data_IF_151207063225
#
_entry.id   IF_151207063225
#
_cell.length_a   1.000
_cell.length_b   1.000
_cell.length_c   1.000
_cell.angle_alpha   90.00
_cell.angle_beta   90.00
_cell.angle_gamma   90.00
#
_symmetry.space_group_name_H-M   'P 1'
#
loop_
_entity.id
_entity.type
_entity.pdbx_description
1 polymer ?
#
# COMPACT_ATOMS: atom_id res chain seq x y z
N UNK A 1 -26.64 -0.90 -18.90
CA UNK A 1 -26.40 -2.21 -17.52
C UNK A 1 -26.21 -1.67 -16.37
N UNK A 2 -26.93 -2.20 -15.50
CA UNK A 2 -27.49 -1.37 -14.24
C UNK A 2 -25.93 -1.70 -14.04
N UNK A 3 -25.32 -0.72 -13.36
CA UNK A 3 -24.37 -0.77 -12.36
C UNK A 3 -25.19 -1.30 -11.03
N UNK A 4 -23.86 -2.59 -10.85
CA UNK A 4 -24.54 -3.16 -9.29
C UNK A 4 -23.59 -1.99 -8.27
N UNK A 5 -24.92 -1.31 -7.83
CA UNK A 5 -24.26 -0.69 -6.89
C UNK A 5 -23.57 -1.67 -5.23
N UNK A 6 -22.30 -1.95 -5.02
CA UNK A 6 -21.91 -2.65 -4.37
C UNK A 6 -22.36 -2.01 -2.68
N UNK A 7 -23.35 -2.65 -1.53
CA UNK A 7 -23.60 -1.85 -0.58
C UNK A 7 -22.63 -2.84 0.81
N UNK A 8 -21.82 -2.02 1.26
CA UNK A 8 -21.18 -2.14 2.06
C UNK A 8 -21.67 -1.70 3.62
N UNK A 9 -21.61 -2.26 4.97
CA UNK A 9 -21.85 -1.73 5.91
C UNK A 9 -20.42 -0.88 6.22
N UNK A 10 -20.35 0.00 6.53
CA UNK A 10 -19.19 0.33 7.15
C UNK A 10 -18.93 0.01 8.49
N UNK A 11 -17.91 -0.19 9.27
CA UNK A 11 -17.72 -0.50 10.47
C UNK A 11 -17.65 0.76 11.20
N UNK A 12 -18.53 1.11 11.79
CA UNK A 12 -18.54 2.50 12.86
C UNK A 12 -16.86 3.03 13.63
N UNK A 13 -16.25 2.33 13.35
CA UNK A 13 -14.89 2.01 14.09
C UNK A 13 -13.64 2.31 13.41
N UNK A 14 -14.23 2.51 11.70
CA UNK A 14 -13.62 2.58 10.73
C UNK A 14 -13.95 4.38 10.28
N UNK A 15 -12.75 5.11 10.64
CA UNK A 15 -13.52 6.91 9.75
C UNK A 15 -13.48 6.84 8.30
N UNK A 16 -12.32 6.39 7.91
CA UNK A 16 -12.50 6.13 6.05
C UNK A 16 -12.79 4.99 5.47
N UNK A 17 -13.35 4.83 4.96
CA UNK A 17 -13.32 3.38 4.06
C UNK A 17 -13.51 3.51 3.00
N UNK A 18 -12.57 3.45 1.64
CA UNK A 18 -12.60 3.40 -0.21
C UNK A 18 -11.64 1.99 -0.40
N UNK A 19 -12.04 2.06 -1.66
CA UNK A 19 -11.16 1.04 -2.70
C UNK A 19 -12.04 0.98 -3.74
N UNK A 20 -11.81 0.01 -4.31
CA UNK A 20 -12.42 -0.51 -5.88
C UNK A 20 -12.11 -2.22 -5.81
N UNK A 21 -12.89 -2.13 -7.26
CA UNK A 21 -13.19 -3.87 -7.74
C UNK A 21 -13.18 -3.64 -9.72
N UNK A 22 -12.31 -4.56 -10.02
CA UNK A 22 -12.23 -4.49 -11.53
C UNK A 22 -10.65 -5.17 -11.82
N UNK A 23 -10.46 -4.32 -12.86
CA UNK A 23 -8.94 -5.35 -13.61
C UNK A 23 -7.83 -4.90 -13.47
N UNK A 24 -7.32 -3.91 -12.05
CA UNK A 24 -6.16 -3.28 -11.92
C UNK A 24 -5.57 -4.25 -10.94
N UNK A 25 -4.33 -4.56 -10.90
CA UNK A 25 -4.32 -5.32 -9.61
C UNK A 25 -3.39 -4.50 -8.64
N UNK A 26 -3.80 -5.06 -7.58
CA UNK A 26 -2.32 -4.14 -6.56
C UNK A 26 -1.15 -4.96 -6.64
N UNK A 27 -0.35 -4.19 -7.00
CA UNK A 27 1.15 -4.82 -7.41
C UNK A 27 2.36 -4.89 -5.85
N UNK A 28 2.79 -5.94 -6.10
CA UNK A 28 3.72 -6.08 -5.52
C UNK A 28 4.82 -5.35 -5.15
N UNK A 29 4.97 -4.58 -4.35
CA UNK A 29 6.54 -3.80 -4.28
C UNK A 29 7.51 -4.10 -3.15
N UNK A 30 8.06 -4.86 -3.90
CA UNK A 30 9.68 -4.89 -3.24
C UNK A 30 10.50 -3.75 -3.47
N UNK A 31 11.29 -3.56 -2.15
CA UNK A 31 11.98 -2.93 -1.95
C UNK A 31 13.74 -3.34 -2.36
N UNK A 32 14.38 -3.16 -3.28
CA UNK A 32 15.05 -3.59 -3.88
C UNK A 32 16.35 -2.33 -4.38
N UNK A 33 17.68 -2.35 -4.53
CA UNK A 33 18.91 -2.12 -5.14
C UNK A 33 19.01 -2.80 -5.59
N UNK A 34 19.86 -2.25 -6.69
CA UNK A 34 20.73 -2.45 -8.01
C UNK A 34 22.13 -2.22 -8.10
N UNK A 35 23.23 -3.00 -7.92
CA UNK A 35 24.33 -3.16 -8.14
C UNK A 35 24.82 -2.20 -9.49
N UNK A 36 25.34 -1.01 -9.02
CA UNK A 36 26.01 -0.26 -10.69
C UNK A 36 27.21 0.02 -10.07
N UNK A 37 27.97 -1.09 -11.30
CA UNK A 37 29.68 -0.86 -11.43
C UNK A 37 29.89 0.36 -11.69
N UNK A 38 31.41 1.01 -10.99
CA UNK A 38 32.27 2.11 -11.76
C UNK A 38 33.34 1.38 -12.45
N UNK A 39 33.26 1.50 -14.20
CA UNK A 39 34.21 1.03 -14.49
C UNK A 39 34.98 2.13 -15.25
N UNK A 40 36.76 1.86 -14.76
CA UNK A 40 37.55 2.86 -15.44
C UNK A 40 38.11 2.09 -16.51
N UNK A 41 38.44 2.09 -17.48
CA UNK A 41 38.72 2.21 -18.97
C UNK A 41 39.89 2.58 -18.64
N UNK A 42 41.43 1.47 -18.85
CA UNK A 42 42.48 2.38 -18.94
C UNK A 42 42.97 2.42 -20.68
N UNK A 43 44.18 3.45 -20.66
CA UNK A 43 44.99 3.68 -21.76
C UNK A 43 45.53 2.49 -23.03
N UNK A 44 45.57 1.34 -22.19
CA UNK A 44 45.62 -0.42 -22.89
C UNK A 44 44.48 -0.74 -23.33
N UNK A 45 43.11 -0.05 -22.49
CA UNK A 45 41.84 -0.90 -23.65
C UNK A 45 41.36 -1.99 -22.42
N UNK A 46 42.02 -2.16 -21.04
CA UNK A 46 41.89 -2.87 -20.29
C UNK A 46 40.53 -2.24 -18.89
N UNK A 47 39.42 -2.74 -18.74
CA UNK A 47 38.57 -2.32 -17.64
C UNK A 47 38.75 -2.94 -16.38
N UNK A 48 38.43 -1.78 -15.56
CA UNK A 48 38.70 -2.47 -14.12
C UNK A 48 37.81 -2.00 -13.23
N UNK A 49 36.90 -2.55 -12.04
CA UNK A 49 35.63 -2.22 -11.57
C UNK A 49 36.57 -1.59 -10.69
N UNK A 50 36.68 0.09 -10.19
CA UNK A 50 37.03 1.01 -9.02
C UNK A 50 36.02 0.96 -8.19
N UNK A 51 34.61 1.28 -8.10
CA UNK A 51 34.03 1.01 -6.95
C UNK A 51 32.36 0.06 -7.49
N UNK A 52 32.04 -0.04 -6.21
CA UNK A 52 30.63 -0.66 -6.34
C UNK A 52 29.24 0.16 -5.81
N UNK A 53 28.41 0.79 -6.78
CA UNK A 53 26.74 1.47 -5.91
C UNK A 53 26.23 0.89 -6.10
N UNK A 54 25.17 0.98 -4.79
CA UNK A 54 23.86 0.44 -5.19
C UNK A 54 22.98 1.38 -4.98
N UNK A 55 21.70 1.23 -6.48
CA UNK A 55 21.01 2.07 -6.22
C UNK A 55 19.35 1.38 -6.22
N UNK A 56 19.08 2.47 -5.64
CA UNK A 56 17.10 2.00 -5.49
C UNK A 56 16.43 1.79 -7.19
N UNK A 57 15.99 0.62 -7.27
CA UNK A 57 15.11 0.10 -8.18
C UNK A 57 14.40 0.61 -8.67
N UNK A 58 13.98 1.51 -9.65
CA UNK A 58 12.77 2.23 -10.28
C UNK A 58 11.53 1.61 -9.99
N UNK A 59 10.79 2.21 -9.70
CA UNK A 59 9.48 1.58 -9.49
C UNK A 59 8.83 1.02 -11.49
N UNK A 60 8.28 0.16 -11.63
CA UNK A 60 7.60 -0.28 -12.19
C UNK A 60 6.69 0.25 -12.93
N UNK A 61 6.07 0.33 -14.72
CA UNK A 61 4.97 1.52 -14.58
C UNK A 61 3.61 0.66 -13.68
N UNK A 62 3.29 -0.60 -13.41
CA UNK A 62 2.39 -1.20 -12.99
C UNK A 62 2.10 -0.65 -11.40
N UNK A 63 3.41 -0.21 -10.83
CA UNK A 63 3.18 0.14 -9.67
C UNK A 63 3.12 1.82 -9.64
N UNK A 64 3.05 2.51 -10.85
CA UNK A 64 3.58 3.89 -10.90
C UNK A 64 1.30 3.93 -11.24
N UNK A 65 1.22 2.89 -12.02
CA UNK A 65 -0.48 3.58 -12.51
C UNK A 65 -1.50 3.21 -11.18
N UNK A 66 -0.98 2.09 -10.50
CA UNK A 66 -1.63 1.74 -9.39
C UNK A 66 -1.63 2.79 -8.18
N UNK A 67 -0.28 3.59 -8.36
CA UNK A 67 -0.12 4.34 -7.14
C UNK A 67 -0.98 5.79 -7.90
N UNK A 68 -1.23 6.08 -9.12
CA UNK A 68 -1.70 7.20 -9.49
C UNK A 68 -3.31 6.82 -9.35
N UNK A 69 -4.19 5.73 -9.41
CA UNK A 69 -5.13 5.67 -9.28
C UNK A 69 -5.88 5.44 -8.05
N UNK A 70 -4.90 4.66 -7.12
CA UNK A 70 -5.15 4.78 -5.52
C UNK A 70 -4.72 6.40 -5.34
N UNK A 71 -4.00 7.39 -5.37
CA UNK A 71 -3.89 8.86 -5.15
C UNK A 71 -5.39 9.49 -5.49
N UNK A 72 -5.65 8.98 -6.85
CA UNK A 72 -6.91 9.71 -7.18
C UNK A 72 -8.39 9.31 -6.00
N UNK A 73 -8.02 8.16 -6.19
CA UNK A 73 -9.68 7.76 -5.01
C UNK A 73 -9.20 8.13 -3.59
N UNK A 74 -8.24 8.17 -2.72
CA UNK A 74 -7.47 8.71 -1.55
C UNK A 74 -7.96 10.33 -1.43
N UNK A 75 -7.91 10.56 -2.47
CA UNK A 75 -7.99 12.73 -2.85
C UNK A 75 -9.14 12.60 -2.77
N UNK A 76 -10.30 11.88 -2.84
CA UNK A 76 -12.28 11.83 -2.98
C UNK A 76 -12.61 12.00 -1.13
N UNK A 77 -11.09 11.11 -0.55
CA UNK A 77 -11.94 10.90 1.08
C UNK A 77 -10.91 12.07 1.84
N UNK A 78 -9.48 12.88 1.21
CA UNK A 78 -8.78 13.15 2.37
C UNK A 78 -8.23 14.61 1.22
N UNK A 79 -8.47 15.52 2.20
CA UNK A 79 -7.79 16.58 2.31
C UNK A 79 -6.50 17.59 2.66
N UNK A 80 -6.08 18.66 2.49
CA UNK A 80 -5.59 19.27 3.74
C UNK A 80 -6.18 19.29 5.34
N UNK A 81 -7.33 19.61 5.10
CA UNK A 81 -8.27 19.43 6.37
C UNK A 81 -8.40 18.27 7.12
N UNK A 82 -8.58 17.52 6.37
CA UNK A 82 -9.07 16.06 7.22
C UNK A 82 -7.86 15.17 7.48
N UNK A 83 -6.68 15.25 6.37
CA UNK A 83 -5.51 14.42 6.53
C UNK A 83 -4.80 14.42 8.25
N UNK A 84 -4.68 12.89 8.23
CA UNK A 84 -4.34 12.57 9.99
C UNK A 84 -2.95 13.18 9.95
N UNK A 85 -2.31 14.30 10.66
CA UNK A 85 -1.15 15.13 10.95
C UNK A 85 -0.60 14.31 12.81
N UNK A 86 0.53 14.14 12.77
CA UNK A 86 1.07 13.98 13.87
C UNK A 86 0.42 14.82 14.47
N UNK A 87 0.54 14.97 16.15
CA UNK A 87 1.23 13.50 16.92
C UNK A 87 -0.03 12.30 17.06
N UNK A 88 -0.94 11.98 16.42
CA UNK A 88 -1.87 11.31 15.91
C UNK A 88 -1.38 9.88 15.57
N UNK A 89 -1.45 8.72 15.92
CA UNK A 89 -1.04 7.45 15.55
C UNK A 89 -2.31 7.05 14.45
N UNK A 90 -2.44 6.44 13.44
CA UNK A 90 -3.43 5.49 12.55
C UNK A 90 -3.70 4.39 12.40
N UNK A 91 -4.50 3.36 12.36
CA UNK A 91 -4.64 2.38 12.24
C UNK A 91 -5.06 2.13 10.50
N UNK A 92 -4.06 1.13 10.08
CA UNK A 92 -4.83 0.58 8.21
C UNK A 92 -5.37 -0.63 8.05
N UNK A 93 -6.49 -0.65 7.64
CA UNK A 93 -6.92 -2.07 7.61
C UNK A 93 -7.12 -2.23 5.67
N UNK A 94 -6.34 -3.43 5.32
CA UNK A 94 -6.09 -3.81 3.77
C UNK A 94 -7.12 -5.11 3.61
N UNK A 95 -7.80 -4.57 2.93
CA UNK A 95 -8.48 -6.36 2.32
C UNK A 95 -8.34 -5.87 0.81
N UNK A 96 -7.78 -7.04 0.13
CA UNK A 96 -7.44 -7.01 -0.99
C UNK A 96 -7.64 -8.45 -1.72
N UNK A 97 -8.57 -8.43 -2.68
CA UNK A 97 -9.26 -9.81 -3.46
C UNK A 97 -8.14 -9.71 -4.80
N UNK A 98 -7.72 -11.09 -5.25
CA UNK A 98 -7.34 -11.35 -6.17
C UNK A 98 -7.75 -12.78 -7.24
N UNK A 99 -7.52 -13.12 -7.67
CA UNK A 99 -7.87 -14.65 -8.57
C UNK A 99 -6.85 -15.07 -7.99
N UNK A 100 -6.95 -17.02 -7.94
CA UNK A 100 -6.03 -17.78 -7.26
C UNK A 100 -4.84 -18.11 -7.57
N UNK A 101 -4.79 -17.88 -8.82
CA UNK A 101 -3.07 -17.79 -9.25
C UNK A 101 -2.35 -17.06 -8.57
N UNK A 102 -2.70 -15.76 -8.76
CA UNK A 102 -1.96 -14.82 -7.79
C UNK A 102 -2.10 -14.99 -6.62
N UNK A 103 -2.93 -14.98 -5.75
CA UNK A 103 -2.82 -15.42 -4.22
C UNK A 103 -1.82 -16.27 -3.94
N UNK A 104 -1.43 -17.88 -4.52
CA UNK A 104 -0.05 -18.69 -4.41
C UNK A 104 0.90 -18.21 -4.21
N UNK A 105 1.08 -16.78 -5.29
CA UNK A 105 2.61 -15.98 -5.18
C UNK A 105 2.57 -14.65 -4.71
N UNK A 106 1.62 -14.07 -4.05
CA UNK A 106 2.31 -12.66 -3.54
C UNK A 106 2.15 -12.61 -2.11
N UNK A 107 3.40 -12.14 -1.27
CA UNK A 107 3.43 -11.68 -0.25
C UNK A 107 2.32 -10.66 0.31
N UNK A 108 1.68 -10.69 1.61
CA UNK A 108 1.20 -9.98 1.61
C UNK A 108 1.34 -8.14 2.37
N UNK A 109 3.13 -8.69 2.67
CA UNK A 109 3.61 -7.40 3.16
C UNK A 109 3.98 -6.52 1.97
N UNK A 110 4.43 -7.00 1.11
CA UNK A 110 4.66 -6.45 -0.63
C UNK A 110 3.69 -5.37 -0.79
N UNK A 111 2.61 -6.19 -0.79
CA UNK A 111 1.01 -5.88 -1.19
C UNK A 111 0.65 -4.33 -0.35
N UNK A 112 0.84 -4.84 1.26
CA UNK A 112 0.73 -3.47 1.96
C UNK A 112 1.26 -2.57 1.64
N UNK A 113 2.88 -2.57 1.31
CA UNK A 113 3.84 -1.88 1.14
C UNK A 113 3.46 -0.74 -0.24
N UNK A 114 2.87 -1.60 -1.68
CA UNK A 114 2.66 -0.87 -2.31
C UNK A 114 1.17 0.28 -2.20
N UNK A 115 -0.04 -0.19 -1.73
CA UNK A 115 -1.30 0.47 -1.02
C UNK A 115 -0.19 1.67 0.13
N UNK A 116 0.85 1.40 1.22
CA UNK A 116 0.90 2.31 1.97
C UNK A 116 1.83 3.34 0.83
N UNK A 117 2.60 3.14 0.62
CA UNK A 117 3.22 4.27 -0.39
C UNK A 117 2.51 5.23 -1.37
N UNK A 118 0.90 4.65 -1.53
CA UNK A 118 0.31 5.23 -2.10
C UNK A 118 -0.35 6.23 -1.66
N UNK A 119 -1.02 5.78 -0.24
CA UNK A 119 -2.10 6.68 0.27
C UNK A 119 -0.75 7.84 1.45
N UNK A 120 0.29 7.27 1.98
CA UNK A 120 1.00 8.43 2.38
C UNK A 120 1.04 9.70 1.74
N UNK A 121 1.33 10.71 2.91
CA UNK A 121 1.04 12.36 2.75
C UNK A 121 -0.16 12.67 1.93
N UNK A 122 -1.22 11.53 1.66
CA UNK A 122 -2.64 12.13 1.34
C UNK A 122 -3.45 11.97 2.15
N UNK A 123 -3.39 10.93 3.17
CA UNK A 123 -4.88 10.27 3.96
C UNK A 123 -3.52 10.74 5.52
N UNK A 124 -2.69 10.33 5.50
CA UNK A 124 -1.61 10.68 6.47
C UNK A 124 -0.53 11.32 6.53
N UNK A 125 0.55 12.00 7.00
CA UNK A 125 1.40 12.67 7.07
C UNK A 125 2.82 11.55 6.58
N UNK A 126 3.30 10.44 7.68
CA UNK A 126 3.80 9.72 7.18
C UNK A 126 3.97 8.01 8.01
N UNK A 127 4.34 7.69 7.21
CA UNK A 127 4.40 5.64 7.96
C UNK A 127 4.73 5.87 9.06
N UNK A 128 5.42 6.12 9.85
CA UNK A 128 6.03 6.22 11.35
C UNK A 128 4.89 6.17 11.93
N UNK A 129 3.29 6.89 11.47
CA UNK A 129 2.13 7.25 12.23
C UNK A 129 1.44 5.83 12.35
N UNK A 130 1.88 4.77 11.44
CA UNK A 130 1.07 3.69 11.16
C UNK A 130 1.03 2.82 12.44
N UNK A 131 0.69 2.95 13.70
CA UNK A 131 0.82 2.02 14.97
C UNK A 131 -0.13 0.92 14.68
N UNK A 132 -1.13 1.09 14.36
CA UNK A 132 -1.99 -1.10 13.10
C UNK A 132 -2.05 -1.21 12.32
N UNK A 133 -1.66 -2.21 11.85
CA UNK A 133 -1.61 -2.59 9.82
C UNK A 133 -2.30 -3.96 10.34
N UNK A 134 -3.44 -3.95 10.19
CA UNK A 134 -4.42 -5.38 9.59
C UNK A 134 -4.08 -5.61 7.79
N UNK A 135 -3.84 -6.48 7.19
CA UNK A 135 -3.87 -6.99 6.35
C UNK A 135 -4.21 -8.06 5.70
N UNK A 136 -5.42 -8.44 4.67
CA UNK A 136 -6.16 -9.58 4.55
C UNK A 136 -6.03 -9.58 2.96
N UNK A 137 -5.52 -10.87 2.51
CA UNK A 137 -5.40 -11.22 0.88
C UNK A 137 -6.36 -12.37 1.11
N UNK A 138 -7.70 -12.21 -0.14
CA UNK A 138 -8.32 -13.88 -0.05
C UNK A 138 -8.63 -13.73 -1.63
N UNK A 139 -9.32 -14.76 -2.11
CA UNK A 139 -9.82 -15.19 -3.72
C UNK A 139 -10.71 -15.21 -3.50
N UNK A 140 -11.30 -13.74 -4.58
CA UNK A 140 -12.71 -13.52 -5.12
C UNK A 140 -13.20 -14.51 -5.88
N UNK A 141 -14.54 -14.68 -5.58
CA UNK A 141 -15.37 -15.62 -6.42
C UNK A 141 -15.38 -15.21 -7.60
N UNK A 142 -15.50 -14.02 -8.16
CA UNK A 142 -15.75 -13.76 -9.32
C UNK A 142 -14.05 -13.43 -10.34
N UNK A 143 -13.41 -13.54 -9.58
CA UNK A 143 -12.08 -13.71 -10.20
C UNK A 143 -11.34 -12.57 -9.94
N UNK A 144 -12.15 -11.50 -9.49
CA UNK A 144 -11.47 -9.59 -9.89
C UNK A 144 -10.29 -9.11 -8.91
N UNK A 145 -9.63 -8.65 -9.09
CA UNK A 145 -9.17 -7.96 -8.37
C UNK A 145 -9.81 -6.88 -7.75
N UNK A 146 -9.04 -6.47 -6.43
CA UNK A 146 -9.94 -5.53 -5.61
C UNK A 146 -8.77 -4.98 -4.65
N UNK A 147 -9.64 -4.15 -3.93
CA UNK A 147 -9.22 -3.34 -2.47
C UNK A 147 -9.87 -2.37 -1.81
N UNK A 148 -10.01 -3.07 -0.77
CA UNK A 148 -11.13 -2.03 0.37
C UNK A 148 -9.83 -1.41 1.70
N UNK A 149 -9.73 -0.50 1.38
CA UNK A 149 -8.70 0.50 2.44
C UNK A 149 -9.80 1.12 3.95
N UNK A 150 -9.41 0.77 4.80
CA UNK A 150 -9.80 1.24 5.97
C UNK A 150 -8.54 2.32 6.66
N UNK A 151 -8.95 3.43 7.16
CA UNK A 151 -8.07 4.23 7.22
C UNK A 151 -9.20 4.90 8.98
N UNK A 152 -8.47 5.14 10.04
CA UNK A 152 -8.64 5.70 11.14
C UNK A 152 -7.60 6.32 11.74
N UNK A 153 -7.82 7.16 12.30
CA UNK A 153 -7.14 8.18 13.09
C UNK A 153 -7.15 7.29 15.04
N UNK A 154 -6.27 7.32 15.03
CA UNK A 154 -6.28 6.63 16.68
C UNK A 154 -6.12 7.84 17.50
N UNK A 155 -6.48 8.09 18.71
CA UNK A 155 -6.72 8.75 19.63
C UNK A 155 -6.66 8.37 21.25
N UNK A 156 -6.76 8.59 22.43
CA UNK A 156 -7.32 8.44 23.51
C UNK A 156 -8.49 7.81 23.55
N UNK A 157 -9.43 8.60 23.13
CA UNK A 157 -10.94 7.78 22.87
C UNK A 157 -11.35 7.30 21.94
N UNK A 158 -10.79 6.89 20.82
CA UNK A 158 -10.82 6.25 19.62
C UNK A 158 -9.56 5.10 19.53
N UNK A 159 -9.72 4.15 19.27
CA UNK A 159 -8.58 2.41 19.61
C UNK A 159 -8.26 1.81 18.18
N UNK A 160 -9.56 2.23 17.24
CA UNK A 160 -9.13 1.28 16.52
C UNK A 160 -10.16 0.09 16.74
N UNK A 161 -10.14 -1.00 15.50
CA UNK A 161 -10.36 -2.60 15.75
C UNK A 161 -9.13 -3.28 16.03
N UNK A 162 -7.75 -2.49 15.96
CA UNK A 162 -6.84 -3.67 16.52
C UNK A 162 -6.50 -3.65 17.79
N UNK A 163 -7.23 -2.91 18.46
CA UNK A 163 -7.35 -2.59 20.04
C UNK A 163 -8.24 -3.85 20.47
N UNK A 164 -8.82 -4.17 19.42
CA UNK A 164 -9.55 -5.59 20.49
C UNK A 164 -8.83 -6.73 20.21
N UNK A 165 -7.76 -6.69 19.19
CA UNK A 165 -6.65 -7.96 19.34
C UNK A 165 -6.04 -8.22 20.70
N UNK A 166 -6.12 -8.77 21.49
CA UNK A 166 -5.48 -9.54 22.59
C UNK A 166 -4.51 -10.22 22.10
N UNK A 167 -3.60 -10.40 22.48
CA UNK A 167 -2.31 -11.22 22.41
C UNK A 167 -2.03 -11.68 23.78
N UNK A 168 -2.22 -10.66 24.84
CA UNK A 168 -2.14 -10.89 26.16
C UNK A 168 -3.00 -10.47 27.10
N UNK A 169 -3.12 -10.98 28.16
CA UNK A 169 -3.98 -10.91 29.26
C UNK A 169 -3.41 -10.54 30.60
#
# INVERSE_FOLDING_TARGET
MKENEIIYYQNPKIDYLFGYFGDLEVPTKQGGFKPIEMIETKQDGTEEIINNFYVRKPDTQSINKFKEFIETITKKHFNEHNRINKPFDVEVILSISMPEKRYKIVDVDNLAKAVLDSIKTIAFEDDSQISCLIVKKFIDVSMKNGILIGVTKLDDHKKGIGKEIKLFH
#
